data_IF_595994317838
#
_entry.id   IF_595994317838
#
_cell.length_a   1.000
_cell.length_b   1.000
_cell.length_c   1.000
_cell.angle_alpha   90.00
_cell.angle_beta   90.00
_cell.angle_gamma   90.00
#
_symmetry.space_group_name_H-M   'P 1'
#
loop_
_entity.id
_entity.type
_entity.pdbx_description
1 polymer ?
#
# COMPACT_ATOMS: atom_id res chain seq x y z
N UNK A 1 -44.85 36.13 -9.85
CA UNK A 1 -44.40 35.56 -8.36
C UNK A 1 -43.72 34.04 -8.74
N UNK A 2 -44.49 33.15 -9.66
CA UNK A 2 -44.27 31.95 -10.30
C UNK A 2 -42.89 31.78 -10.74
N UNK A 3 -42.44 32.67 -11.53
CA UNK A 3 -41.35 32.87 -12.60
C UNK A 3 -39.93 33.22 -11.64
N UNK A 4 -40.19 34.14 -10.66
CA UNK A 4 -39.50 34.73 -10.13
C UNK A 4 -38.81 33.51 -8.83
N UNK A 5 -39.47 32.69 -8.41
CA UNK A 5 -39.41 31.71 -7.69
C UNK A 5 -38.67 30.59 -8.16
N UNK A 6 -39.16 30.19 -9.25
CA UNK A 6 -38.38 29.25 -10.30
C UNK A 6 -36.88 29.54 -11.06
N UNK A 7 -36.76 30.67 -10.58
CA UNK A 7 -35.50 31.54 -11.17
C UNK A 7 -34.42 31.63 -9.95
N UNK A 8 -34.87 31.63 -8.88
CA UNK A 8 -34.57 31.39 -7.69
C UNK A 8 -33.78 30.74 -7.02
N UNK A 9 -34.52 28.94 -7.27
CA UNK A 9 -34.28 27.69 -7.21
C UNK A 9 -33.40 27.75 -7.98
N UNK A 10 -33.66 27.49 -9.17
CA UNK A 10 -32.26 27.67 -10.36
C UNK A 10 -30.86 27.70 -10.20
N UNK A 11 -30.68 29.65 -9.60
CA UNK A 11 -29.85 30.16 -8.80
C UNK A 11 -29.20 29.57 -7.63
N UNK A 12 -29.97 28.93 -6.73
CA UNK A 12 -29.73 28.21 -5.38
C UNK A 12 -28.70 27.16 -6.26
N UNK A 13 -29.49 26.02 -6.92
CA UNK A 13 -29.03 25.05 -7.04
C UNK A 13 -27.62 25.01 -7.97
N UNK A 14 -27.40 26.00 -8.83
CA UNK A 14 -25.97 26.10 -9.50
C UNK A 14 -24.88 26.66 -8.10
N UNK A 15 -25.10 27.55 -7.38
CA UNK A 15 -24.35 27.92 -5.97
C UNK A 15 -23.89 26.68 -5.50
N UNK A 16 -25.07 25.48 -4.97
CA UNK A 16 -24.98 24.33 -4.37
C UNK A 16 -23.82 23.60 -5.54
N UNK A 17 -24.43 23.75 -6.57
CA UNK A 17 -23.72 22.57 -7.80
C UNK A 17 -21.76 23.29 -7.33
N UNK A 18 -21.69 23.93 -7.73
CA UNK A 18 -20.33 25.16 -7.65
C UNK A 18 -19.93 24.53 -6.61
N UNK A 19 -20.46 25.21 -5.37
CA UNK A 19 -19.74 24.35 -4.12
C UNK A 19 -19.44 23.09 -3.96
N UNK A 20 -20.43 21.84 -4.53
CA UNK A 20 -19.82 20.88 -4.48
C UNK A 20 -18.27 20.93 -5.59
N UNK A 21 -18.39 20.91 -6.67
CA UNK A 21 -17.63 21.01 -7.80
C UNK A 21 -16.20 21.71 -7.24
N UNK A 22 -16.09 22.83 -6.43
CA UNK A 22 -14.97 23.32 -5.77
C UNK A 22 -14.15 22.55 -4.99
N UNK A 23 -15.45 22.24 -3.79
CA UNK A 23 -15.52 21.21 -2.58
C UNK A 23 -14.77 19.96 -3.35
N UNK A 24 -14.96 19.43 -4.36
CA UNK A 24 -14.39 18.02 -4.72
C UNK A 24 -13.36 18.41 -5.20
N UNK A 25 -12.89 19.79 -6.54
CA UNK A 25 -11.77 19.57 -6.44
C UNK A 25 -10.58 19.84 -5.55
N UNK A 26 -10.48 20.53 -4.40
CA UNK A 26 -10.27 20.64 -3.18
C UNK A 26 -9.62 19.30 -2.02
N UNK A 27 -10.63 18.38 -3.02
CA UNK A 27 -10.44 17.25 -1.95
C UNK A 27 -10.24 15.94 -2.92
N UNK A 28 -9.77 16.53 -4.19
CA UNK A 28 -9.58 15.36 -4.86
C UNK A 28 -7.90 15.14 -4.78
N UNK A 29 -7.34 13.72 -4.46
CA UNK A 29 -6.27 13.63 -4.41
C UNK A 29 -4.95 13.74 -5.80
N UNK A 30 -4.74 15.20 -5.35
CA UNK A 30 -3.51 15.74 -6.70
C UNK A 30 -2.36 14.46 -6.99
N UNK A 31 -2.50 13.12 -6.86
CA UNK A 31 -1.83 12.50 -6.98
C UNK A 31 -2.74 11.62 -7.53
N UNK A 32 -2.98 11.40 -9.45
CA UNK A 32 -3.27 10.05 -9.68
C UNK A 32 -1.54 9.87 -9.67
N UNK A 33 -1.49 8.82 -8.65
CA UNK A 33 -0.05 7.97 -8.81
C UNK A 33 0.40 6.70 -9.91
N UNK A 34 0.36 7.27 -10.91
CA UNK A 34 0.75 6.30 -12.07
C UNK A 34 1.80 5.29 -11.53
N UNK A 35 1.53 4.78 -10.51
CA UNK A 35 2.33 3.83 -9.40
C UNK A 35 1.55 3.18 -8.21
N UNK A 36 0.98 2.09 -8.12
CA UNK A 36 0.35 1.33 -7.08
C UNK A 36 -0.67 1.78 -6.23
N UNK A 37 -2.09 1.29 -6.99
CA UNK A 37 -3.05 1.74 -6.35
C UNK A 37 -3.08 0.87 -4.80
N UNK A 38 -1.74 0.79 -3.72
CA UNK A 38 -1.87 -0.24 -2.51
C UNK A 38 -2.27 0.63 -1.34
N UNK A 39 -3.17 0.60 -1.04
CA UNK A 39 -3.37 1.51 0.61
C UNK A 39 -1.91 1.43 1.15
N UNK A 40 -1.62 2.60 2.39
CA UNK A 40 -0.50 2.55 3.17
C UNK A 40 -0.13 0.91 4.07
N UNK A 41 -1.45 0.37 4.00
CA UNK A 41 -1.55 -1.08 4.76
C UNK A 41 0.05 -1.90 4.39
N UNK A 42 0.66 -1.29 2.75
CA UNK A 42 1.65 -2.21 2.32
C UNK A 42 2.81 -1.74 2.63
N UNK A 43 3.08 -1.13 3.42
CA UNK A 43 4.80 -0.48 4.39
C UNK A 43 5.48 -1.75 3.97
N UNK A 44 5.35 -2.97 4.21
CA UNK A 44 6.37 -3.67 3.93
C UNK A 44 5.69 -4.90 2.78
N UNK A 45 6.96 -5.09 2.06
CA UNK A 45 6.96 -5.43 0.43
C UNK A 45 7.67 -6.97 0.51
N UNK A 46 7.67 -7.91 0.26
CA UNK A 46 7.87 -9.62 0.44
C UNK A 46 8.47 -9.81 -0.84
N UNK A 47 9.51 -10.52 -0.57
CA UNK A 47 10.59 -11.02 -1.94
C UNK A 47 11.02 -12.35 -1.28
N UNK A 48 10.63 -13.49 -2.28
CA UNK A 48 11.16 -14.48 -2.17
C UNK A 48 12.05 -14.47 -2.69
N UNK A 49 13.61 -15.38 -2.70
CA UNK A 49 14.90 -15.47 -2.93
C UNK A 49 14.47 -17.08 -2.72
N UNK A 50 15.29 -17.91 -4.71
CA UNK A 50 15.30 -18.70 -4.58
C UNK A 50 16.95 -19.40 -4.69
N UNK A 51 18.34 -19.64 -3.97
CA UNK A 51 19.50 -19.85 -4.73
C UNK A 51 19.69 -20.75 -5.62
N UNK A 52 19.81 -20.64 -6.39
CA UNK A 52 20.07 -22.00 -7.75
C UNK A 52 21.19 -22.86 -6.99
N UNK A 53 22.06 -22.65 -5.57
CA UNK A 53 22.77 -23.60 -5.15
C UNK A 53 22.35 -23.59 -4.15
N UNK A 54 20.87 -23.26 -3.15
CA UNK A 54 20.66 -23.24 -2.25
C UNK A 54 19.24 -24.29 -2.22
N UNK A 55 19.36 -25.54 -1.47
CA UNK A 55 18.12 -25.93 -1.01
C UNK A 55 16.60 -25.20 -0.52
N UNK A 56 16.96 -24.11 0.04
CA UNK A 56 16.05 -23.38 0.98
C UNK A 56 15.50 -22.00 0.19
N UNK A 57 14.35 -21.72 0.20
CA UNK A 57 13.95 -20.29 0.05
C UNK A 57 13.66 -19.72 1.32
N UNK A 58 14.72 -18.15 0.93
CA UNK A 58 14.24 -17.62 1.98
C UNK A 58 13.36 -16.25 1.60
N UNK A 59 12.57 -15.77 2.21
CA UNK A 59 10.92 -14.66 2.48
C UNK A 59 12.17 -13.36 3.34
N UNK A 60 12.44 -12.40 2.62
CA UNK A 60 12.96 -11.26 3.19
C UNK A 60 11.57 -9.93 2.73
N UNK A 61 11.58 -9.37 4.10
CA UNK A 61 10.60 -8.31 4.17
C UNK A 61 11.47 -6.67 4.27
N UNK A 62 10.94 -5.70 2.95
CA UNK A 62 11.34 -4.53 2.57
C UNK A 62 10.48 -3.78 3.51
N UNK A 63 10.37 -2.56 4.51
CA UNK A 63 9.80 -1.49 4.71
C UNK A 63 10.12 -0.49 3.72
N UNK A 64 9.14 0.02 2.72
CA UNK A 64 9.02 0.78 1.68
C UNK A 64 9.42 1.76 2.15
N UNK A 65 8.92 2.51 3.93
CA UNK A 65 9.17 4.09 4.56
C UNK A 65 10.34 4.43 5.32
N UNK A 66 10.72 3.02 6.40
CA UNK A 66 11.94 3.09 6.64
C UNK A 66 13.21 2.68 6.26
N UNK A 67 13.01 1.80 5.23
CA UNK A 67 14.11 1.29 4.70
C UNK A 67 14.68 0.05 5.48
N UNK A 68 14.17 -0.42 6.62
CA UNK A 68 14.22 -1.29 7.31
C UNK A 68 14.24 -2.63 6.23
N UNK A 69 14.85 -3.87 6.27
CA UNK A 69 14.97 -5.15 5.68
C UNK A 69 14.80 -6.04 7.18
N UNK A 70 14.26 -7.09 6.62
CA UNK A 70 13.66 -8.18 7.76
C UNK A 70 13.85 -9.55 6.81
N UNK A 71 14.31 -10.47 7.52
CA UNK A 71 14.72 -11.82 6.91
C UNK A 71 13.70 -13.08 7.62
N UNK A 72 13.07 -13.17 7.37
CA UNK A 72 12.30 -14.39 7.80
C UNK A 72 13.34 -15.53 8.68
N UNK A 73 13.12 -16.26 9.67
CA UNK A 73 13.96 -16.80 10.71
C UNK A 73 13.81 -18.61 10.14
N UNK A 74 12.46 -18.34 9.31
CA UNK A 74 12.00 -19.78 8.47
C UNK A 74 12.73 -20.04 7.47
N UNK A 75 13.84 -21.48 7.15
CA UNK A 75 13.43 -21.44 5.70
C UNK A 75 12.69 -22.57 5.32
N UNK A 76 12.28 -22.14 3.47
CA UNK A 76 11.40 -22.88 3.45
C UNK A 76 11.96 -24.18 2.18
N UNK A 77 11.45 -25.24 2.73
CA UNK A 77 12.63 -26.20 1.87
C UNK A 77 12.31 -26.60 0.74
N UNK A 78 12.89 -26.35 -0.46
CA UNK A 78 12.59 -26.42 -1.69
C UNK A 78 12.31 -27.96 -2.43
N UNK A 79 12.88 -28.94 -1.70
CA UNK A 79 12.72 -30.33 -1.50
C UNK A 79 11.57 -30.85 -0.88
N UNK A 80 10.62 -31.53 -1.21
CA UNK A 80 9.45 -31.83 -0.76
C UNK A 80 9.71 -33.00 0.03
N UNK A 81 9.84 -32.78 1.69
CA UNK A 81 9.86 -33.93 3.02
C UNK A 81 11.32 -33.09 3.46
N UNK A 82 11.93 -32.23 3.23
CA UNK A 82 12.76 -32.11 4.14
C UNK A 82 12.11 -31.01 5.56
N UNK A 83 12.45 -31.11 6.94
CA UNK A 83 11.54 -30.33 7.54
C UNK A 83 12.12 -28.73 7.58
N UNK A 84 11.55 -28.31 7.64
CA UNK A 84 11.95 -26.51 7.84
C UNK A 84 12.66 -26.17 8.69
N UNK A 85 14.06 -25.40 8.55
CA UNK A 85 14.71 -25.23 9.73
C UNK A 85 14.27 -23.73 10.34
N UNK A 86 13.64 -23.41 11.30
CA UNK A 86 13.56 -22.10 12.23
C UNK A 86 14.77 -21.97 13.04
N UNK A 87 15.04 -20.75 13.65
CA UNK A 87 15.38 -20.40 14.60
C UNK A 87 15.05 -19.49 15.38
N UNK A 88 13.56 -20.19 15.90
CA UNK A 88 13.15 -19.39 17.44
C UNK A 88 12.48 -18.27 17.28
N UNK A 89 12.63 -17.18 16.18
CA UNK A 89 12.55 -16.01 16.01
C UNK A 89 11.40 -15.40 14.92
N UNK A 90 10.36 -14.85 14.93
CA UNK A 90 9.43 -14.21 14.07
C UNK A 90 10.58 -13.95 12.56
N UNK A 91 11.38 -13.29 13.16
CA UNK A 91 11.84 -12.30 12.05
C UNK A 91 13.34 -11.71 12.53
N UNK A 92 14.70 -11.86 11.50
CA UNK A 92 15.74 -11.17 11.97
C UNK A 92 16.20 -9.87 11.17
N UNK A 93 16.46 -8.96 11.86
CA UNK A 93 16.50 -7.59 11.44
C UNK A 93 17.42 -7.59 10.96
N UNK A 94 17.71 -6.92 9.14
CA UNK A 94 19.09 -7.48 8.93
C UNK A 94 19.92 -5.68 8.49
N UNK A 95 18.80 -4.72 8.46
CA UNK A 95 19.06 -3.81 8.59
C UNK A 95 18.18 -2.67 8.80
N UNK A 96 18.75 -1.86 9.38
CA UNK A 96 17.43 -0.76 9.99
C UNK A 96 18.38 0.59 9.73
N UNK A 97 17.47 1.23 8.94
CA UNK A 97 18.06 2.85 8.32
C UNK A 97 17.39 3.75 9.64
N UNK A 98 17.75 4.57 10.36
CA UNK A 98 17.72 5.48 11.76
C UNK A 98 17.58 6.81 11.40
#
# INVERSE_FOLDING_TARGET
MKETIKNSIIGAFAIFGLVALISSSNTAPTVIHEGSNTPESHVWEMAFSHGTNTTEGRGYLYNKVTGEVRKMSRTFPSIKGQPARDVGKNYIVMKKID
#
